data_IF_528929673587
#
_entry.id   IF_528929673587
#
_cell.length_a   1.000
_cell.length_b   1.000
_cell.length_c   1.000
_cell.angle_alpha   90.00
_cell.angle_beta   90.00
_cell.angle_gamma   90.00
#
_symmetry.space_group_name_H-M   'P 1'
#
loop_
_entity.id
_entity.type
_entity.pdbx_description
1 polymer ?
#
# COMPACT_ATOMS: atom_id res chain seq x y z
N UNK A 1 4.32 -10.57 17.03
CA UNK A 1 4.01 -10.02 16.19
C UNK A 1 4.64 -8.95 15.17
N UNK A 2 5.38 -9.27 14.24
CA UNK A 2 6.10 -8.29 13.40
C UNK A 2 5.23 -7.07 13.21
N UNK A 3 5.24 -5.79 13.04
CA UNK A 3 3.78 -4.91 12.54
C UNK A 3 4.51 -4.50 10.97
N UNK A 4 3.34 -4.71 10.13
CA UNK A 4 3.10 -4.67 8.86
C UNK A 4 3.44 -2.99 8.69
N UNK A 5 3.29 -1.76 9.62
CA UNK A 5 2.63 -0.62 9.84
C UNK A 5 4.20 0.10 9.59
N UNK A 6 4.23 0.77 8.57
CA UNK A 6 5.34 1.63 9.07
C UNK A 6 5.66 2.76 9.62
N UNK A 7 6.68 2.86 10.50
CA UNK A 7 7.20 3.32 11.78
C UNK A 7 7.13 4.84 11.81
N UNK A 8 5.95 5.39 12.24
CA UNK A 8 6.46 7.15 12.50
C UNK A 8 7.73 7.75 12.55
N UNK A 9 8.83 7.10 12.65
CA UNK A 9 10.53 7.72 12.24
C UNK A 9 10.24 7.69 10.88
N UNK A 10 9.75 7.17 10.22
CA UNK A 10 9.92 6.94 8.47
C UNK A 10 9.22 7.80 7.80
N UNK A 11 9.13 8.62 6.94
CA UNK A 11 8.30 9.02 6.28
C UNK A 11 7.66 7.88 5.05
N UNK A 12 6.41 8.27 4.95
CA UNK A 12 5.71 7.48 3.82
C UNK A 12 4.82 7.99 2.72
N UNK A 13 4.43 7.13 1.99
CA UNK A 13 3.63 8.27 0.73
C UNK A 13 1.96 8.16 1.86
N UNK A 14 1.58 7.45 2.65
CA UNK A 14 0.40 8.09 3.45
C UNK A 14 0.21 8.77 4.49
N UNK A 15 1.51 9.19 4.35
CA UNK A 15 1.91 10.62 5.53
C UNK A 15 2.05 12.02 4.70
N UNK A 16 2.45 11.67 3.79
CA UNK A 16 2.90 13.21 2.85
C UNK A 16 1.64 14.17 2.69
N UNK A 17 0.48 13.55 2.44
CA UNK A 17 -0.46 14.89 2.10
C UNK A 17 -0.80 15.39 3.67
N UNK A 18 -0.38 14.91 4.94
CA UNK A 18 -0.40 15.61 5.94
C UNK A 18 0.45 16.67 6.29
N UNK A 19 1.94 16.32 5.59
CA UNK A 19 3.15 16.90 6.10
C UNK A 19 2.93 17.86 5.07
N UNK A 20 2.39 17.90 4.17
CA UNK A 20 2.10 18.84 2.82
C UNK A 20 1.07 19.73 3.36
N UNK A 21 0.35 19.94 4.39
CA UNK A 21 -1.00 20.04 4.92
C UNK A 21 -1.84 20.30 3.97
N UNK A 22 -2.19 19.51 3.29
CA UNK A 22 -3.16 18.71 1.98
C UNK A 22 -4.80 17.85 2.67
N UNK A 23 -3.50 16.94 3.76
CA UNK A 23 -4.64 16.11 4.47
C UNK A 23 -6.05 17.02 5.09
N UNK A 24 -7.16 16.39 4.85
CA UNK A 24 -8.18 16.60 5.64
C UNK A 24 -8.38 16.01 6.90
N UNK A 25 -7.81 14.94 7.26
CA UNK A 25 -7.68 14.35 8.56
C UNK A 25 -6.60 14.77 9.66
N UNK A 26 -5.43 14.88 9.18
CA UNK A 26 -4.44 15.26 9.79
C UNK A 26 -3.89 16.61 9.28
N UNK A 27 -2.81 17.34 10.30
CA UNK A 27 -2.21 18.23 10.21
C UNK A 27 -1.11 18.39 9.81
N UNK A 28 0.21 19.06 9.59
CA UNK A 28 1.23 19.02 9.82
C UNK A 28 1.99 19.23 11.19
N UNK A 29 1.53 19.64 12.15
CA UNK A 29 2.17 19.41 13.68
C UNK A 29 1.82 18.23 14.35
N UNK A 30 0.84 17.49 13.32
CA UNK A 30 -0.25 15.74 13.65
C UNK A 30 1.03 15.20 13.88
N UNK A 31 1.77 15.37 12.45
CA UNK A 31 2.46 14.23 11.91
C UNK A 31 4.22 14.52 12.29
N UNK A 32 4.36 16.09 12.95
CA UNK A 32 5.19 16.03 13.46
C UNK A 32 5.22 15.54 14.88
N UNK A 33 4.28 15.67 16.16
CA UNK A 33 4.24 15.27 16.86
C UNK A 33 4.69 13.91 17.39
N UNK A 34 3.49 13.19 16.12
CA UNK A 34 3.84 11.75 15.96
C UNK A 34 5.14 10.96 15.72
N UNK A 35 6.04 12.10 15.13
CA UNK A 35 7.70 11.78 14.76
C UNK A 35 8.18 11.95 16.24
N UNK A 36 7.89 12.96 16.70
CA UNK A 36 8.60 13.01 18.12
C UNK A 36 8.51 12.35 18.88
N UNK A 37 7.21 11.53 19.59
CA UNK A 37 6.68 10.56 20.30
C UNK A 37 7.55 9.42 19.87
N UNK A 38 7.24 8.76 18.49
CA UNK A 38 7.67 7.91 18.24
C UNK A 38 9.69 7.96 18.25
N UNK A 39 10.07 8.82 18.26
CA UNK A 39 11.78 9.35 18.71
C UNK A 39 11.84 9.28 19.57
N UNK A 40 10.94 9.01 20.78
CA UNK A 40 11.45 9.33 22.16
C UNK A 40 10.57 7.63 22.91
N UNK A 41 10.21 7.01 21.65
CA UNK A 41 10.09 4.97 22.06
C UNK A 41 8.38 5.68 23.13
N UNK A 42 7.75 6.83 22.60
CA UNK A 42 6.10 6.68 22.93
C UNK A 42 4.99 6.63 21.88
N UNK A 43 4.87 5.48 21.56
CA UNK A 43 4.28 4.35 20.98
C UNK A 43 2.65 5.47 21.08
N UNK A 44 2.11 5.78 19.80
CA UNK A 44 0.90 6.27 20.16
C UNK A 44 -0.07 5.08 20.18
N UNK A 45 -1.12 5.21 20.45
CA UNK A 45 -2.07 3.94 19.53
C UNK A 45 -2.52 3.96 18.86
N UNK A 46 -2.45 3.47 17.51
CA UNK A 46 -3.22 3.09 16.56
C UNK A 46 -4.72 3.05 16.78
N UNK A 47 -5.71 4.08 16.42
CA UNK A 47 -6.75 3.91 16.65
C UNK A 47 -7.34 3.35 15.51
N UNK A 48 -7.55 2.15 15.56
CA UNK A 48 -7.88 1.77 14.17
C UNK A 48 -9.63 2.14 14.08
N UNK A 49 -10.52 2.16 13.11
CA UNK A 49 -11.78 1.96 12.84
C UNK A 49 -12.25 0.45 12.49
N UNK A 50 -13.24 -0.14 12.23
CA UNK A 50 -14.04 -1.21 11.95
C UNK A 50 -13.82 -1.11 10.59
N UNK A 51 -13.85 0.55 9.10
CA UNK A 51 -13.64 0.52 7.60
C UNK A 51 -12.13 -0.16 7.50
N UNK A 52 -11.36 0.56 8.42
CA UNK A 52 -9.95 -0.25 8.22
C UNK A 52 -9.82 -1.62 8.64
N UNK A 53 -10.64 -2.08 9.53
CA UNK A 53 -10.43 -3.61 10.05
C UNK A 53 -10.74 -4.55 8.67
N UNK A 54 -12.06 -3.98 8.15
CA UNK A 54 -12.43 -4.62 7.25
C UNK A 54 -11.92 -4.77 5.84
N UNK A 55 -11.25 -3.49 5.64
CA UNK A 55 -9.87 -3.15 4.43
C UNK A 55 -9.24 -4.32 4.63
N UNK A 56 -8.34 -4.39 5.88
CA UNK A 56 -6.86 -5.90 5.95
C UNK A 56 -7.68 -7.02 5.57
N UNK A 57 -9.07 -7.37 6.42
CA UNK A 57 -9.75 -8.48 5.98
C UNK A 57 -10.01 -8.76 4.45
N UNK A 58 -10.26 -7.60 3.52
CA UNK A 58 -10.54 -7.88 2.34
C UNK A 58 -9.34 -7.89 1.32
N UNK A 59 -8.18 -6.89 1.75
CA UNK A 59 -7.23 -6.88 0.48
C UNK A 59 -6.14 -8.52 0.35
N UNK A 60 -6.50 -9.30 1.30
CA UNK A 60 -5.76 -10.61 0.82
C UNK A 60 -6.59 -11.04 -0.24
N UNK A 61 -7.62 -10.99 -0.15
CA UNK A 61 -8.78 -11.71 -1.17
C UNK A 61 -9.26 -10.68 -2.36
N UNK A 62 -8.53 -9.77 -2.51
CA UNK A 62 -9.08 -8.57 -3.28
C UNK A 62 -7.20 -8.99 -4.06
N UNK A 63 -6.45 -9.09 -3.73
CA UNK A 63 -4.91 -9.47 -4.72
C UNK A 63 -5.06 -10.22 -4.85
N UNK A 64 -5.72 -11.96 -4.56
CA UNK A 64 -5.88 -13.44 -4.66
C UNK A 64 -6.51 -13.34 -6.03
N UNK A 65 -7.94 -12.21 -6.52
CA UNK A 65 -8.57 -12.44 -7.47
C UNK A 65 -7.75 -11.51 -8.50
N UNK A 66 -7.47 -10.32 -7.90
CA UNK A 66 -6.58 -9.44 -9.14
C UNK A 66 -5.42 -10.92 -9.66
N UNK A 67 -4.55 -11.49 -9.07
CA UNK A 67 -4.08 -12.19 -9.56
C UNK A 67 -4.36 -13.23 -10.19
N UNK A 68 -5.57 -13.83 -9.97
CA UNK A 68 -5.82 -14.46 -10.76
C UNK A 68 -6.55 -14.04 -12.31
N UNK A 69 -7.24 -12.73 -12.18
CA UNK A 69 -7.54 -12.32 -13.51
C UNK A 69 -6.65 -11.75 -13.93
N UNK A 70 -5.16 -11.57 -13.82
CA UNK A 70 -4.29 -11.50 -14.40
C UNK A 70 -3.30 -12.06 -14.63
N UNK A 71 -3.86 -13.45 -14.09
CA UNK A 71 -3.10 -15.37 -14.35
C UNK A 71 -1.28 -13.97 -13.71
N UNK A 72 -1.16 -13.30 -12.80
CA UNK A 72 0.18 -13.20 -12.09
C UNK A 72 0.75 -14.41 -11.45
N UNK A 73 1.45 -14.57 -11.30
CA UNK A 73 2.11 -15.87 -10.52
C UNK A 73 2.92 -15.20 -9.27
N UNK A 74 3.87 -16.23 -8.21
CA UNK A 74 4.48 -16.00 -7.14
C UNK A 74 3.45 -14.68 -6.68
N UNK A 75 2.42 -14.57 -6.14
CA UNK A 75 1.84 -14.16 -5.23
C UNK A 75 2.53 -14.05 -3.60
N UNK A 76 2.69 -12.90 -3.41
CA UNK A 76 2.88 -12.73 -1.39
C UNK A 76 2.06 -11.43 -1.25
N UNK A 77 1.49 -11.86 -0.46
CA UNK A 77 0.61 -10.71 0.50
C UNK A 77 0.51 -10.33 1.49
N UNK A 78 1.43 -11.11 2.27
CA UNK A 78 2.24 -10.44 3.60
C UNK A 78 3.98 -10.74 3.22
N UNK A 79 4.55 -9.61 3.35
CA UNK A 79 5.71 -8.99 3.54
C UNK A 79 6.25 -9.19 4.69
N UNK A 80 5.67 -9.18 5.46
CA UNK A 80 5.76 -9.38 7.57
C UNK A 80 6.56 -7.56 7.87
N UNK A 81 7.39 -7.40 7.50
CA UNK A 81 7.79 -5.74 7.60
C UNK A 81 7.62 -4.90 6.21
N UNK A 82 7.80 -3.33 6.53
CA UNK A 82 7.84 -2.54 5.71
C UNK A 82 9.47 -2.45 5.01
N UNK A 83 9.44 -1.69 3.80
CA UNK A 83 10.38 -1.95 2.76
C UNK A 83 11.13 -0.11 3.30
N UNK A 84 12.49 -0.47 3.46
CA UNK A 84 13.18 0.81 3.78
C UNK A 84 14.14 1.32 3.06
N UNK A 85 14.09 2.44 3.44
CA UNK A 85 15.22 3.24 1.59
C UNK A 85 16.48 3.18 2.67
N UNK A 86 17.65 2.78 1.79
CA UNK A 86 18.66 2.78 2.13
C UNK A 86 19.53 3.90 2.66
N UNK A 87 19.06 5.26 1.71
CA UNK A 87 19.84 6.24 2.52
C UNK A 87 18.61 7.47 3.02
N UNK A 88 17.64 7.46 2.85
CA UNK A 88 16.26 8.47 3.58
C UNK A 88 15.78 8.08 4.50
N UNK A 89 15.13 8.83 5.03
CA UNK A 89 14.62 8.26 6.26
C UNK A 89 12.85 7.67 5.75
N UNK A 90 12.76 6.83 4.57
CA UNK A 90 11.41 6.25 3.74
C UNK A 90 11.51 5.20 4.00
N UNK A 91 9.80 5.01 4.21
CA UNK A 91 9.56 3.07 4.42
C UNK A 91 8.10 3.65 3.28
N UNK A 92 8.09 1.93 3.17
CA UNK A 92 6.64 1.46 2.28
C UNK A 92 6.14 0.19 2.90
N UNK A 93 4.71 -0.09 2.93
CA UNK A 93 4.64 -1.52 3.39
C UNK A 93 3.85 -1.61 2.16
N UNK A 94 3.95 -2.70 1.33
CA UNK A 94 3.00 -3.28 0.73
C UNK A 94 2.12 -4.31 0.79
N UNK A 95 1.02 -3.85 -0.20
CA UNK A 95 -0.03 -4.65 0.13
C UNK A 95 0.28 -6.51 -0.50
N UNK A 96 0.85 -6.18 -1.88
CA UNK A 96 1.14 -7.47 -2.30
C UNK A 96 1.99 -7.01 -3.29
N UNK A 97 2.65 -8.08 -3.97
CA UNK A 97 3.48 -8.24 -5.12
C UNK A 97 3.17 -9.17 -5.80
N UNK A 98 3.54 -9.19 -7.01
CA UNK A 98 3.04 -11.12 -8.67
C UNK A 98 4.57 -10.64 -9.25
N UNK A 99 4.64 -11.89 -9.90
CA UNK A 99 5.19 -12.42 -10.77
C UNK A 99 4.49 -11.58 -12.09
N UNK A 100 4.73 -11.06 -13.34
CA UNK A 100 3.88 -10.70 -14.35
C UNK A 100 4.22 -11.72 -15.68
N UNK A 101 5.29 -12.23 -15.23
CA UNK A 101 6.00 -13.35 -16.65
C UNK A 101 6.06 -12.94 -18.22
N UNK A 102 6.01 -11.25 -18.33
CA UNK A 102 6.15 -11.07 -19.84
C UNK A 102 4.64 -11.02 -20.26
N UNK A 103 3.13 -11.07 -19.57
CA UNK A 103 2.22 -11.33 -19.75
C UNK A 103 1.49 -9.59 -20.49
N UNK A 104 1.06 -9.70 -21.83
CA UNK A 104 -0.12 -8.71 -22.45
C UNK A 104 -1.05 -8.59 -21.55
N UNK A 105 -1.64 -7.26 -20.50
CA UNK A 105 -2.37 -6.90 -20.62
C UNK A 105 -3.11 -5.87 -20.93
N UNK A 106 -4.35 -5.87 -21.89
CA UNK A 106 -5.18 -5.21 -22.67
C UNK A 106 -6.66 -4.51 -21.63
N UNK A 107 -7.14 -3.41 -21.87
CA UNK A 107 -7.77 -3.13 -21.50
C UNK A 107 -9.40 -4.03 -21.84
N UNK A 108 -10.13 -4.58 -20.05
CA UNK A 108 -11.31 -5.32 -20.64
C UNK A 108 -12.50 -4.90 -19.79
N UNK A 109 -12.83 -4.21 -19.40
CA UNK A 109 -13.94 -3.71 -18.85
C UNK A 109 -15.14 -4.63 -18.34
N UNK A 110 -15.24 -5.87 -19.21
CA UNK A 110 -15.93 -7.04 -18.47
C UNK A 110 -15.61 -7.46 -17.57
N UNK A 111 -14.08 -7.80 -17.54
CA UNK A 111 -13.38 -8.39 -16.33
C UNK A 111 -12.91 -7.26 -15.72
N UNK A 112 -13.09 -6.25 -15.66
CA UNK A 112 -12.89 -5.03 -15.00
C UNK A 112 -11.62 -4.59 -14.54
N UNK A 113 -10.79 -5.06 -16.12
CA UNK A 113 -9.35 -4.90 -16.23
C UNK A 113 -9.36 -3.51 -17.00
N UNK A 114 -8.52 -2.20 -16.38
CA UNK A 114 -7.92 -1.25 -17.09
C UNK A 114 -6.44 -0.72 -17.10
N UNK A 115 -6.09 -0.65 -18.18
CA UNK A 115 -4.85 -0.03 -18.31
C UNK A 115 -5.04 1.48 -19.05
N UNK A 116 -4.44 1.88 -18.31
CA UNK A 116 -3.93 3.69 -17.70
C UNK A 116 -3.03 4.10 -18.59
N UNK A 117 -3.57 4.84 -19.90
CA UNK A 117 -2.21 6.09 -20.33
C UNK A 117 -2.17 5.04 -21.35
N UNK A 118 -2.37 4.17 -22.03
CA UNK A 118 -2.12 3.49 -23.06
C UNK A 118 -2.79 1.85 -23.21
N UNK A 119 -2.72 1.58 -24.57
CA UNK A 119 -3.69 0.41 -24.75
C UNK A 119 -3.83 -0.83 -24.13
N UNK A 120 -2.58 -1.19 -24.28
CA UNK A 120 -2.08 -2.11 -23.56
C UNK A 120 -0.84 -2.32 -22.82
N UNK A 121 -0.63 -3.15 -22.09
CA UNK A 121 0.72 -2.63 -20.83
C UNK A 121 1.47 -4.30 -20.90
N UNK A 122 2.75 -4.42 -21.07
CA UNK A 122 3.58 -6.07 -20.58
C UNK A 122 3.87 -5.74 -18.99
N UNK A 123 3.58 -6.81 -18.77
CA UNK A 123 4.14 -7.07 -17.28
C UNK A 123 4.89 -8.22 -16.94
N UNK A 124 6.54 -7.23 -16.82
CA UNK A 124 7.70 -8.04 -16.68
C UNK A 124 8.57 -7.84 -15.80
N UNK A 125 8.49 -8.98 -14.91
CA UNK A 125 8.78 -9.46 -13.64
C UNK A 125 8.10 -9.34 -12.79
N UNK A 126 8.75 -8.58 -11.67
CA UNK A 126 7.57 -8.52 -9.90
C UNK A 126 7.31 -7.16 -10.07
N UNK A 127 6.49 -7.26 -9.56
CA UNK A 127 5.39 -5.91 -9.98
C UNK A 127 4.86 -5.71 -8.13
N UNK A 128 4.40 -4.34 -8.41
CA UNK A 128 3.86 -4.12 -6.66
C UNK A 128 2.27 -4.34 -6.99
N UNK A 129 1.62 -4.55 -6.12
CA UNK A 129 -0.24 -4.84 -5.79
C UNK A 129 -0.74 -3.95 -4.91
N UNK A 130 -1.52 -2.92 -5.38
CA UNK A 130 -2.06 -2.20 -4.18
C UNK A 130 -3.69 -2.37 -4.13
N UNK A 131 -4.26 -2.76 -2.81
CA UNK A 131 -5.66 -3.10 -3.03
C UNK A 131 -6.04 -1.86 -1.83
N UNK A 132 -7.49 -1.35 -2.69
CA UNK A 132 -8.18 -0.25 -2.18
C UNK A 132 -9.31 -0.67 -2.33
N UNK A 133 -10.40 -0.46 -0.98
CA UNK A 133 -11.89 -0.58 -0.71
C UNK A 133 -12.08 1.19 -0.69
N UNK A 134 -13.25 1.14 -1.73
CA UNK A 134 -13.59 2.60 -2.28
C UNK A 134 -15.32 2.24 -1.60
N UNK A 135 -15.78 3.73 -1.26
CA UNK A 135 -16.61 3.59 -0.77
C UNK A 135 -17.26 4.64 -1.67
N UNK A 136 -18.99 4.28 -2.72
CA UNK A 136 -19.12 5.60 -3.71
C UNK A 136 -20.39 6.18 -2.56
#
# INVERSE_FOLDING_TARGET
>A
MVSKVTPNTMMSASRLPALMGLSKYRSPNDELTATISALKGEDWPDIGNEAMDWGNQLEPIILREAARRLELTDLVTDHGEPFFHRDFPLACSLDGSADGRGQIISTDPDAGIYVVGQDSIQLDGLGVLEAKLTSR
#
